data_IF_258399002988
#
_entry.id   IF_258399002988
#
_cell.length_a   1.000
_cell.length_b   1.000
_cell.length_c   1.000
_cell.angle_alpha   90.00
_cell.angle_beta   90.00
_cell.angle_gamma   90.00
#
_symmetry.space_group_name_H-M   'P 1'
#
loop_
_entity.id
_entity.type
_entity.pdbx_description
1 polymer ?
2 water ?
#
# COMPACT_ATOMS: atom_id res chain seq x y z
N UNK A 9 -14.84 -54.23 -25.20
CA UNK A 9 -14.19 -52.91 -24.94
C UNK A 9 -13.16 -52.89 -23.78
N UNK A 10 -13.20 -53.91 -22.90
CA UNK A 10 -12.54 -53.91 -21.56
C UNK A 10 -11.06 -53.56 -21.37
N UNK A 11 -10.80 -52.55 -20.52
CA UNK A 11 -9.44 -51.97 -20.28
C UNK A 11 -9.06 -51.92 -18.76
N UNK A 12 -8.10 -51.05 -18.39
CA UNK A 12 -7.54 -50.97 -17.02
C UNK A 12 -8.13 -49.84 -16.15
N UNK A 13 -9.15 -50.16 -15.34
CA UNK A 13 -9.85 -49.17 -14.49
C UNK A 13 -9.48 -49.25 -13.01
N UNK A 14 -8.33 -48.67 -12.66
CA UNK A 14 -7.86 -48.58 -11.27
C UNK A 14 -7.42 -47.16 -10.91
N UNK A 15 -7.69 -46.74 -9.67
CA UNK A 15 -7.51 -45.35 -9.24
C UNK A 15 -6.68 -45.24 -7.94
N UNK A 19 -5.13 -38.79 -8.23
CA UNK A 19 -5.70 -37.51 -7.78
C UNK A 19 -5.01 -36.95 -6.53
N UNK A 20 -4.32 -35.83 -6.70
CA UNK A 20 -3.96 -35.42 -8.02
C UNK A 20 -2.91 -36.43 -8.50
N UNK A 21 -1.66 -36.29 -8.05
CA UNK A 21 -0.81 -37.45 -7.75
C UNK A 21 -0.92 -37.44 -6.21
N UNK A 22 -0.53 -36.29 -5.66
CA UNK A 22 -1.20 -35.67 -4.52
C UNK A 22 -0.60 -34.27 -4.38
N UNK A 23 -1.43 -33.24 -4.57
CA UNK A 23 -1.01 -31.85 -4.34
C UNK A 23 -2.08 -31.05 -3.56
N UNK A 24 -1.63 -30.19 -2.64
CA UNK A 24 -2.53 -29.45 -1.74
C UNK A 24 -3.22 -28.31 -2.50
N UNK A 25 -4.42 -28.59 -2.99
CA UNK A 25 -5.24 -27.62 -3.71
C UNK A 25 -5.68 -26.44 -2.84
N UNK A 26 -5.97 -26.69 -1.55
CA UNK A 26 -6.45 -25.62 -0.65
C UNK A 26 -5.36 -24.58 -0.41
N UNK A 27 -4.16 -25.01 -0.04
CA UNK A 27 -3.09 -24.05 0.25
C UNK A 27 -2.55 -23.38 -1.02
N UNK A 28 -2.63 -24.06 -2.17
CA UNK A 28 -2.29 -23.44 -3.45
C UNK A 28 -3.26 -22.28 -3.75
N UNK A 29 -4.46 -22.36 -3.18
CA UNK A 29 -5.50 -21.41 -3.47
C UNK A 29 -5.23 -20.10 -2.77
N UNK A 30 -4.94 -20.15 -1.48
CA UNK A 30 -4.67 -18.96 -0.72
C UNK A 30 -3.36 -18.31 -1.20
N UNK A 31 -2.38 -19.10 -1.61
CA UNK A 31 -1.21 -18.53 -2.25
C UNK A 31 -1.59 -17.89 -3.58
N UNK A 32 -2.46 -18.53 -4.34
CA UNK A 32 -2.84 -17.99 -5.63
C UNK A 32 -3.52 -16.61 -5.47
N UNK A 33 -4.40 -16.48 -4.48
CA UNK A 33 -5.10 -15.24 -4.18
C UNK A 33 -4.14 -14.15 -3.72
N UNK A 34 -3.20 -14.54 -2.88
CA UNK A 34 -2.24 -13.65 -2.32
C UNK A 34 -1.30 -13.19 -3.39
N UNK A 35 -0.91 -14.06 -4.31
CA UNK A 35 -0.12 -13.57 -5.45
C UNK A 35 -0.93 -12.62 -6.33
N UNK A 36 -2.24 -12.82 -6.37
CA UNK A 36 -3.08 -11.97 -7.19
C UNK A 36 -3.30 -10.59 -6.54
N UNK A 37 -3.26 -10.55 -5.21
CA UNK A 37 -3.24 -9.29 -4.50
C UNK A 37 -1.97 -8.50 -4.85
N UNK A 38 -0.82 -9.17 -4.82
CA UNK A 38 0.47 -8.56 -5.18
C UNK A 38 0.41 -8.06 -6.62
N UNK A 39 -0.14 -8.89 -7.50
CA UNK A 39 -0.16 -8.58 -8.91
C UNK A 39 -1.11 -7.42 -9.23
N UNK A 40 -2.30 -7.42 -8.66
CA UNK A 40 -3.23 -6.34 -8.85
C UNK A 40 -2.64 -5.00 -8.30
N UNK A 41 -2.04 -5.04 -7.11
CA UNK A 41 -1.35 -3.90 -6.52
C UNK A 41 -0.32 -3.29 -7.45
N UNK A 42 0.55 -4.10 -8.04
CA UNK A 42 1.54 -3.59 -8.96
C UNK A 42 0.88 -3.02 -10.20
N UNK A 43 -0.18 -3.67 -10.66
CA UNK A 43 -0.95 -3.17 -11.79
C UNK A 43 -1.51 -1.78 -11.50
N UNK A 44 -2.01 -1.61 -10.29
CA UNK A 44 -2.60 -0.35 -9.90
C UNK A 44 -1.55 0.77 -9.82
N UNK A 45 -0.42 0.49 -9.20
CA UNK A 45 0.71 1.39 -9.24
C UNK A 45 1.09 1.86 -10.63
N UNK A 46 0.90 0.99 -11.61
CA UNK A 46 1.25 1.31 -12.98
C UNK A 46 0.23 2.25 -13.53
N UNK A 47 -1.02 1.97 -13.21
CA UNK A 47 -2.10 2.83 -13.58
C UNK A 47 -1.94 4.23 -12.91
N UNK A 48 -1.42 4.28 -11.69
CA UNK A 48 -1.22 5.57 -11.00
C UNK A 48 -0.10 6.32 -11.73
N UNK A 49 1.00 5.63 -12.02
CA UNK A 49 2.08 6.22 -12.80
C UNK A 49 1.69 6.74 -14.17
N UNK A 50 0.71 6.11 -14.80
CA UNK A 50 0.28 6.44 -16.14
C UNK A 50 -0.81 7.50 -16.12
N UNK A 51 -1.24 7.90 -14.92
CA UNK A 51 -2.35 8.87 -14.79
C UNK A 51 -3.53 8.43 -15.63
N UNK A 52 -3.84 7.14 -15.52
CA UNK A 52 -4.94 6.54 -16.25
C UNK A 52 -5.97 6.10 -15.28
N UNK A 53 -7.22 6.16 -15.69
CA UNK A 53 -8.29 5.53 -14.95
C UNK A 53 -8.19 4.00 -15.07
N UNK A 54 -8.95 3.30 -14.22
CA UNK A 54 -8.97 1.85 -14.16
C UNK A 54 -10.39 1.42 -14.03
N UNK A 55 -10.80 0.44 -14.83
CA UNK A 55 -12.14 -0.15 -14.72
C UNK A 55 -12.05 -1.54 -14.10
N UNK A 56 -13.13 -1.96 -13.46
CA UNK A 56 -13.28 -3.31 -12.97
C UNK A 56 -13.00 -4.31 -14.12
N UNK A 57 -13.71 -4.12 -15.22
CA UNK A 57 -13.59 -4.97 -16.38
C UNK A 57 -12.14 -5.18 -16.78
N UNK A 58 -11.34 -4.12 -16.73
CA UNK A 58 -9.92 -4.21 -17.09
C UNK A 58 -9.19 -5.12 -16.14
N UNK A 59 -9.54 -4.99 -14.87
CA UNK A 59 -8.89 -5.73 -13.83
C UNK A 59 -9.27 -7.22 -13.97
N UNK A 60 -10.55 -7.50 -14.21
CA UNK A 60 -10.96 -8.87 -14.46
C UNK A 60 -10.18 -9.44 -15.66
N UNK A 61 -10.21 -8.75 -16.79
CA UNK A 61 -9.59 -9.26 -18.02
C UNK A 61 -8.06 -9.42 -17.97
N UNK A 62 -7.39 -8.54 -17.24
CA UNK A 62 -5.94 -8.38 -17.37
C UNK A 62 -5.18 -8.96 -16.18
N UNK A 63 -5.84 -9.10 -15.03
CA UNK A 63 -5.15 -9.53 -13.83
C UNK A 63 -5.81 -10.70 -13.15
N UNK A 64 -7.14 -10.78 -13.13
CA UNK A 64 -7.76 -11.89 -12.43
C UNK A 64 -8.75 -12.68 -13.29
N UNK A 65 -8.36 -12.91 -14.55
CA UNK A 65 -9.18 -13.62 -15.55
C UNK A 65 -9.67 -14.93 -14.96
N UNK A 66 -8.82 -15.60 -14.18
CA UNK A 66 -9.12 -16.94 -13.66
C UNK A 66 -9.71 -16.95 -12.25
N UNK A 67 -9.92 -15.78 -11.63
CA UNK A 67 -10.55 -15.70 -10.29
C UNK A 67 -11.51 -14.48 -10.18
N UNK A 68 -12.26 -14.23 -11.25
CA UNK A 68 -13.18 -13.10 -11.33
C UNK A 68 -14.07 -12.92 -10.11
N UNK A 69 -14.59 -14.00 -9.55
CA UNK A 69 -15.59 -13.85 -8.48
C UNK A 69 -14.95 -13.47 -7.15
N UNK A 70 -13.62 -13.48 -7.12
CA UNK A 70 -12.90 -13.07 -5.94
C UNK A 70 -12.53 -11.61 -5.99
N UNK A 71 -13.10 -10.89 -6.96
CA UNK A 71 -12.73 -9.53 -7.18
C UNK A 71 -12.86 -8.73 -5.89
N UNK A 72 -14.01 -8.83 -5.20
CA UNK A 72 -14.16 -8.01 -4.02
C UNK A 72 -13.00 -8.13 -3.04
N UNK A 73 -12.50 -9.34 -2.86
CA UNK A 73 -11.48 -9.61 -1.88
C UNK A 73 -10.12 -9.25 -2.41
N UNK A 74 -9.84 -9.56 -3.67
CA UNK A 74 -8.51 -9.27 -4.23
C UNK A 74 -8.31 -7.73 -4.42
N UNK A 75 -9.35 -7.06 -4.92
CA UNK A 75 -9.33 -5.62 -5.08
C UNK A 75 -9.29 -4.94 -3.71
N UNK A 76 -10.18 -5.35 -2.82
CA UNK A 76 -10.17 -4.89 -1.43
C UNK A 76 -8.80 -4.85 -0.77
N UNK A 77 -8.06 -5.95 -0.86
CA UNK A 77 -6.78 -6.06 -0.16
C UNK A 77 -5.66 -5.33 -0.89
N UNK A 78 -5.70 -5.35 -2.21
CA UNK A 78 -4.78 -4.57 -3.02
C UNK A 78 -4.96 -3.06 -2.72
N UNK A 79 -6.20 -2.59 -2.69
CA UNK A 79 -6.51 -1.19 -2.31
C UNK A 79 -5.90 -0.82 -0.95
N UNK A 80 -6.20 -1.65 0.04
CA UNK A 80 -5.64 -1.53 1.39
C UNK A 80 -4.13 -1.44 1.39
N UNK A 81 -3.47 -2.31 0.62
CA UNK A 81 -2.00 -2.22 0.51
C UNK A 81 -1.51 -0.93 -0.15
N UNK A 82 -2.19 -0.50 -1.20
CA UNK A 82 -1.89 0.77 -1.84
C UNK A 82 -1.95 1.93 -0.82
N UNK A 83 -3.02 1.93 -0.03
CA UNK A 83 -3.28 2.98 0.95
C UNK A 83 -2.22 3.02 2.00
N UNK A 84 -2.01 1.88 2.63
CA UNK A 84 -1.17 1.80 3.81
C UNK A 84 0.29 1.82 3.46
N UNK A 85 0.70 1.15 2.39
CA UNK A 85 2.11 1.01 2.11
C UNK A 85 2.58 2.09 1.16
N UNK A 86 1.76 2.40 0.17
CA UNK A 86 2.19 3.31 -0.88
C UNK A 86 1.59 4.69 -0.75
N UNK A 87 0.66 4.88 0.18
CA UNK A 87 -0.03 6.12 0.31
C UNK A 87 -0.83 6.51 -0.91
N UNK A 88 -1.31 5.53 -1.67
CA UNK A 88 -2.20 5.78 -2.81
C UNK A 88 -3.62 5.36 -2.48
N UNK A 89 -4.59 6.23 -2.73
CA UNK A 89 -6.00 5.92 -2.53
C UNK A 89 -6.64 5.59 -3.87
N UNK A 90 -7.38 4.49 -3.90
CA UNK A 90 -8.11 4.03 -5.08
C UNK A 90 -9.50 4.57 -4.93
N UNK A 91 -9.76 5.66 -5.62
CA UNK A 91 -10.99 6.40 -5.46
C UNK A 91 -11.93 5.94 -6.58
N UNK A 92 -13.15 5.58 -6.24
CA UNK A 92 -14.15 5.38 -7.25
C UNK A 92 -14.56 6.72 -7.86
N UNK A 93 -15.20 6.69 -9.02
CA UNK A 93 -15.76 7.91 -9.61
C UNK A 93 -17.29 8.01 -9.43
N UNK A 94 -18.00 6.89 -9.62
CA UNK A 94 -19.49 6.86 -9.54
C UNK A 94 -20.18 7.98 -10.37
N UNK A 97 -20.70 3.22 -13.79
CA UNK A 97 -19.37 3.57 -13.29
C UNK A 97 -18.45 2.34 -13.29
N UNK A 98 -18.21 1.74 -12.12
CA UNK A 98 -17.09 0.79 -11.90
C UNK A 98 -15.74 1.25 -12.46
N UNK A 99 -15.51 2.56 -12.44
CA UNK A 99 -14.22 3.15 -12.80
C UNK A 99 -13.64 3.76 -11.53
N UNK A 100 -12.32 3.84 -11.46
CA UNK A 100 -11.62 4.26 -10.28
C UNK A 100 -10.46 5.12 -10.73
N UNK A 101 -10.17 6.16 -9.96
CA UNK A 101 -8.97 6.93 -10.18
C UNK A 101 -8.08 6.68 -8.99
N UNK A 102 -6.78 6.85 -9.18
CA UNK A 102 -5.80 6.66 -8.16
C UNK A 102 -5.07 7.97 -7.84
N UNK A 103 -5.17 8.41 -6.58
CA UNK A 103 -4.59 9.66 -6.13
C UNK A 103 -3.88 9.49 -4.81
N UNK A 104 -3.00 10.43 -4.46
CA UNK A 104 -2.24 10.32 -3.23
C UNK A 104 -3.16 10.52 -2.03
N UNK A 105 -2.86 9.84 -0.91
CA UNK A 105 -3.66 10.02 0.30
C UNK A 105 -3.46 11.43 0.81
N UNK A 106 -4.53 11.98 1.38
CA UNK A 106 -4.46 13.25 2.10
C UNK A 106 -4.15 14.43 1.18
N UNK A 107 -4.14 14.19 -0.13
CA UNK A 107 -3.93 15.22 -1.11
C UNK A 107 -2.49 15.64 -1.23
N UNK A 108 -1.56 14.82 -0.75
CA UNK A 108 -0.17 15.22 -0.80
C UNK A 108 0.31 15.27 -2.23
N UNK A 109 1.22 16.20 -2.49
CA UNK A 109 1.67 16.45 -3.82
C UNK A 109 2.87 15.57 -4.15
N UNK A 110 3.47 14.94 -3.17
CA UNK A 110 4.68 14.16 -3.41
C UNK A 110 4.40 12.65 -3.50
N UNK A 111 5.14 11.96 -4.37
CA UNK A 111 5.18 10.50 -4.39
C UNK A 111 6.56 9.91 -4.56
N UNK A 112 7.57 10.74 -4.80
CA UNK A 112 8.93 10.25 -4.84
C UNK A 112 9.31 9.59 -6.16
N UNK A 113 8.36 9.47 -7.09
CA UNK A 113 8.66 9.04 -8.48
C UNK A 113 9.41 10.10 -9.34
N UNK A 114 10.75 10.01 -9.40
CA UNK A 114 11.57 10.87 -10.28
C UNK A 114 12.85 10.20 -10.82
N UNK A 117 13.94 5.46 -8.94
CA UNK A 117 12.54 5.40 -8.50
C UNK A 117 11.59 6.17 -9.44
N UNK A 118 11.04 5.45 -10.42
CA UNK A 118 9.84 5.87 -11.14
C UNK A 118 8.79 4.76 -10.97
N UNK A 119 8.90 4.00 -9.88
CA UNK A 119 8.10 2.78 -9.70
C UNK A 119 7.22 2.79 -8.43
N UNK A 120 7.81 2.70 -7.24
CA UNK A 120 7.02 2.65 -6.00
C UNK A 120 6.88 4.03 -5.32
N UNK A 121 5.66 4.59 -5.25
CA UNK A 121 5.42 5.79 -4.43
C UNK A 121 5.96 5.69 -2.99
N UNK A 122 6.43 6.82 -2.47
CA UNK A 122 6.93 6.88 -1.08
C UNK A 122 6.02 7.73 -0.22
N UNK A 123 4.84 8.04 -0.74
CA UNK A 123 3.86 8.81 -0.01
C UNK A 123 3.47 8.13 1.30
N UNK A 124 3.31 6.81 1.22
CA UNK A 124 2.92 6.00 2.35
C UNK A 124 3.88 6.12 3.50
N UNK A 125 5.16 6.10 3.22
CA UNK A 125 6.13 6.22 4.29
C UNK A 125 6.20 7.68 4.80
N UNK A 126 5.97 8.66 3.94
CA UNK A 126 5.95 10.05 4.38
C UNK A 126 4.82 10.18 5.36
N UNK A 127 3.66 9.66 4.99
CA UNK A 127 2.52 9.76 5.82
C UNK A 127 2.78 9.13 7.16
N UNK A 128 3.54 8.04 7.18
CA UNK A 128 3.83 7.37 8.43
C UNK A 128 4.80 8.17 9.29
N UNK A 129 5.77 8.82 8.68
CA UNK A 129 6.66 9.66 9.44
C UNK A 129 5.94 10.93 9.94
N UNK A 130 5.03 11.49 9.15
CA UNK A 130 4.26 12.65 9.57
C UNK A 130 3.33 12.30 10.74
N UNK A 131 2.72 11.13 10.70
CA UNK A 131 1.90 10.66 11.82
C UNK A 131 2.70 10.39 13.09
N UNK A 132 3.91 9.88 12.94
CA UNK A 132 4.72 9.57 14.10
C UNK A 132 5.09 10.86 14.83
N UNK A 133 5.30 11.94 14.08
CA UNK A 133 5.67 13.22 14.70
C UNK A 133 4.44 13.84 15.30
N UNK A 134 3.36 13.86 14.53
CA UNK A 134 2.05 14.26 15.02
C UNK A 134 1.68 13.60 16.34
N UNK A 135 2.12 12.38 16.56
CA UNK A 135 1.79 11.68 17.81
C UNK A 135 2.75 11.95 18.98
N UNK A 136 4.01 12.28 18.70
CA UNK A 136 4.92 12.78 19.74
C UNK A 136 4.69 14.27 20.11
N UNK A 137 3.75 14.93 19.43
CA UNK A 137 3.41 16.33 19.69
C UNK A 137 4.05 17.25 18.67
N UNK A 138 4.89 18.15 19.14
CA UNK A 138 5.41 19.19 18.27
C UNK A 138 6.63 18.74 17.51
N UNK A 139 7.37 17.82 18.11
CA UNK A 139 8.56 17.23 17.52
C UNK A 139 8.67 15.76 17.93
N UNK A 140 9.37 14.96 17.12
CA UNK A 140 9.79 13.59 17.52
C UNK A 140 11.30 13.46 17.36
N UNK A 141 11.95 12.85 18.35
CA UNK A 141 13.41 12.65 18.31
C UNK A 141 13.78 11.69 17.19
N UNK A 142 14.99 11.84 16.68
CA UNK A 142 15.54 10.93 15.69
C UNK A 142 15.27 9.46 16.05
N UNK A 143 15.54 9.13 17.30
CA UNK A 143 15.39 7.76 17.80
C UNK A 143 13.96 7.27 17.70
N UNK A 144 13.01 8.11 18.05
CA UNK A 144 11.61 7.67 17.95
C UNK A 144 11.21 7.42 16.49
N UNK A 145 11.80 8.17 15.56
CA UNK A 145 11.50 7.95 14.14
C UNK A 145 12.10 6.61 13.65
N UNK A 146 13.35 6.32 14.00
CA UNK A 146 13.96 5.04 13.63
C UNK A 146 13.24 3.82 14.24
N UNK A 147 12.87 3.89 15.52
CA UNK A 147 12.05 2.85 16.13
C UNK A 147 10.78 2.49 15.33
N UNK A 148 9.95 3.48 15.02
CA UNK A 148 8.74 3.20 14.24
C UNK A 148 9.06 2.73 12.82
N UNK A 149 10.08 3.29 12.19
CA UNK A 149 10.47 2.80 10.86
C UNK A 149 10.95 1.34 10.97
N UNK A 150 11.66 1.03 12.04
CA UNK A 150 12.11 -0.32 12.30
C UNK A 150 10.97 -1.33 12.34
N UNK A 151 9.93 -1.02 13.12
CA UNK A 151 8.81 -1.95 13.31
C UNK A 151 8.21 -2.38 11.97
N UNK A 152 8.36 -1.55 10.94
CA UNK A 152 7.95 -1.90 9.57
C UNK A 152 9.13 -2.05 8.59
N UNK A 153 10.26 -2.50 9.12
CA UNK A 153 11.33 -3.04 8.31
C UNK A 153 12.14 -2.04 7.55
N UNK A 154 12.27 -0.83 8.09
CA UNK A 154 13.08 0.20 7.45
C UNK A 154 14.14 0.59 8.44
N UNK A 155 15.40 0.49 8.00
CA UNK A 155 16.55 0.65 8.88
C UNK A 155 17.54 1.59 8.23
N UNK A 156 18.21 2.35 9.08
CA UNK A 156 19.17 3.36 8.70
C UNK A 156 20.38 2.72 8.06
N UNK A 157 20.72 3.13 6.84
CA UNK A 157 21.95 2.69 6.18
C UNK A 157 21.77 1.37 5.45
N UNK A 158 20.51 0.98 5.29
CA UNK A 158 20.13 -0.28 4.69
C UNK A 158 19.15 0.06 3.58
N UNK A 159 19.59 -0.05 2.34
CA UNK A 159 18.78 0.35 1.20
C UNK A 159 17.58 -0.60 1.00
N UNK A 160 16.41 -0.22 1.52
CA UNK A 160 15.13 -0.91 1.29
C UNK A 160 14.80 -0.90 -0.23
N UNK A 161 14.11 -1.94 -0.71
CA UNK A 161 13.80 -2.06 -2.16
C UNK A 161 12.73 -1.04 -2.60
N UNK A 162 11.64 -1.00 -1.83
CA UNK A 162 10.47 -0.13 -2.08
C UNK A 162 10.69 1.36 -1.75
N UNK A 163 11.41 1.66 -0.66
CA UNK A 163 11.63 3.06 -0.21
C UNK A 163 13.02 3.62 -0.49
N UNK A 164 13.99 2.75 -0.79
CA UNK A 164 15.39 3.19 -0.99
C UNK A 164 16.13 3.35 0.33
N UNK A 165 17.27 4.05 0.30
CA UNK A 165 17.99 4.31 1.55
C UNK A 165 17.18 5.36 2.34
N UNK A 166 16.77 5.05 3.60
CA UNK A 166 15.87 5.96 4.35
C UNK A 166 16.52 7.21 4.97
N UNK A 167 17.79 7.15 5.34
CA UNK A 167 18.47 8.32 5.91
C UNK A 167 18.56 9.47 4.91
N UNK A 168 19.00 9.17 3.70
CA UNK A 168 18.89 10.11 2.59
C UNK A 168 17.44 10.60 2.48
N UNK A 169 16.48 9.70 2.60
CA UNK A 169 15.09 10.05 2.38
C UNK A 169 14.58 11.03 3.44
N UNK A 170 14.83 10.72 4.71
CA UNK A 170 14.38 11.56 5.82
C UNK A 170 15.16 12.86 5.96
N UNK A 171 16.47 12.74 5.89
CA UNK A 171 17.39 13.81 6.24
C UNK A 171 17.69 14.75 5.08
N UNK A 172 17.54 14.29 3.84
CA UNK A 172 17.87 15.11 2.66
C UNK A 172 16.64 15.37 1.81
N UNK A 173 16.14 14.35 1.13
CA UNK A 173 15.05 14.53 0.17
C UNK A 173 13.94 15.32 0.78
N UNK A 174 13.48 14.88 1.94
CA UNK A 174 12.23 15.36 2.51
C UNK A 174 12.42 16.71 3.23
N UNK A 175 13.68 17.03 3.55
CA UNK A 175 14.05 18.31 4.09
C UNK A 175 14.12 19.32 2.97
N UNK A 176 14.85 18.98 1.92
CA UNK A 176 14.88 19.77 0.69
C UNK A 176 13.48 20.01 0.12
N UNK A 177 12.59 19.04 0.24
CA UNK A 177 11.21 19.19 -0.24
C UNK A 177 10.35 19.95 0.76
N UNK A 178 10.93 20.23 1.93
CA UNK A 178 10.26 20.98 2.99
C UNK A 178 9.02 20.31 3.59
N UNK A 179 8.90 18.99 3.48
CA UNK A 179 7.88 18.27 4.27
C UNK A 179 8.33 18.15 5.70
N UNK A 180 9.65 18.18 5.92
CA UNK A 180 10.22 17.93 7.25
C UNK A 180 11.34 18.90 7.59
N UNK A 181 11.60 19.04 8.89
CA UNK A 181 12.73 19.78 9.39
C UNK A 181 13.55 18.84 10.25
N UNK A 182 14.85 18.92 10.12
CA UNK A 182 15.72 18.02 10.82
C UNK A 182 16.82 18.85 11.48
N UNK A 183 16.80 18.96 12.82
CA UNK A 183 17.77 19.83 13.53
C UNK A 183 18.26 19.41 14.93
N UNK A 184 19.33 20.10 15.36
CA UNK A 184 20.20 19.72 16.49
C UNK A 184 19.61 19.95 17.89
N UNK A 185 18.29 20.10 17.99
CA UNK A 185 17.61 20.41 19.27
C UNK A 185 18.03 21.78 19.83
N UNK A 192 21.43 14.79 20.66
CA UNK A 192 20.14 14.36 20.14
C UNK A 192 19.69 15.21 18.93
N UNK A 193 18.89 14.61 18.05
CA UNK A 193 18.31 15.30 16.89
C UNK A 193 16.82 15.05 16.87
N UNK A 194 16.08 15.88 16.14
CA UNK A 194 14.64 15.70 16.05
C UNK A 194 14.04 16.23 14.76
N UNK A 195 12.85 15.73 14.47
CA UNK A 195 12.13 16.03 13.25
C UNK A 195 10.84 16.76 13.58
N UNK A 196 10.42 17.68 12.70
CA UNK A 196 9.12 18.35 12.84
C UNK A 196 8.52 18.50 11.47
N UNK A 197 7.19 18.63 11.38
CA UNK A 197 6.56 18.98 10.10
C UNK A 197 7.20 20.24 9.56
N UNK A 198 7.31 20.30 8.24
CA UNK A 198 7.86 21.43 7.54
C UNK A 198 6.67 22.19 6.99
N UNK A 199 6.92 23.39 6.44
CA UNK A 199 5.86 24.24 5.91
C UNK A 199 5.00 23.57 4.83
N UNK A 200 5.59 22.75 3.98
CA UNK A 200 4.80 22.07 2.93
C UNK A 200 3.82 21.10 3.56
N UNK A 201 4.28 20.38 4.56
CA UNK A 201 3.40 19.47 5.25
C UNK A 201 2.24 20.24 5.88
N UNK A 202 2.54 21.34 6.57
CA UNK A 202 1.48 22.23 7.15
C UNK A 202 0.57 22.84 6.09
N UNK A 203 1.17 23.19 4.97
CA UNK A 203 0.42 23.71 3.84
C UNK A 203 -0.52 22.64 3.26
N UNK A 204 0.00 21.43 3.00
CA UNK A 204 -0.79 20.43 2.23
C UNK A 204 -1.73 19.61 3.10
N UNK A 205 -1.39 19.44 4.37
CA UNK A 205 -2.24 18.67 5.26
C UNK A 205 -2.22 19.21 6.71
N UNK A 206 -2.89 18.53 7.64
CA UNK A 206 -2.87 18.89 9.08
C UNK A 206 -2.74 17.69 10.03
N UNK A 207 -2.28 17.97 11.26
CA UNK A 207 -2.20 16.98 12.31
C UNK A 207 -3.54 16.32 12.43
N UNK A 208 -4.58 17.13 12.45
CA UNK A 208 -5.94 16.61 12.57
C UNK A 208 -6.28 15.62 11.46
N UNK A 209 -5.76 15.87 10.27
CA UNK A 209 -6.11 15.03 9.14
C UNK A 209 -5.27 13.76 9.10
N UNK A 210 -4.01 13.86 9.50
CA UNK A 210 -3.18 12.71 9.58
C UNK A 210 -3.71 11.79 10.66
N UNK A 211 -4.04 12.34 11.83
CA UNK A 211 -4.53 11.51 12.93
C UNK A 211 -5.87 10.93 12.60
N UNK A 212 -6.74 11.68 11.96
CA UNK A 212 -8.00 11.06 11.54
C UNK A 212 -7.78 9.93 10.53
N UNK A 213 -6.71 10.03 9.75
CA UNK A 213 -6.39 9.03 8.72
C UNK A 213 -5.88 7.76 9.42
N UNK A 214 -4.94 7.91 10.35
CA UNK A 214 -4.53 6.80 11.18
C UNK A 214 -5.75 6.14 11.81
N UNK A 215 -6.64 6.96 12.36
CA UNK A 215 -7.82 6.43 13.01
C UNK A 215 -8.69 5.67 12.01
N UNK A 216 -8.91 6.23 10.83
CA UNK A 216 -9.73 5.54 9.81
C UNK A 216 -9.08 4.23 9.33
N UNK A 217 -7.75 4.22 9.20
CA UNK A 217 -7.07 3.01 8.81
C UNK A 217 -7.17 1.90 9.88
N UNK A 218 -6.86 2.22 11.14
CA UNK A 218 -7.03 1.28 12.27
C UNK A 218 -8.45 0.75 12.45
N UNK A 219 -9.44 1.50 11.97
CA UNK A 219 -10.84 1.13 12.16
C UNK A 219 -11.44 0.48 10.92
N UNK A 220 -10.62 0.13 9.94
CA UNK A 220 -11.12 -0.39 8.67
C UNK A 220 -11.62 -1.80 8.84
N UNK A 221 -12.64 -2.11 8.04
CA UNK A 221 -13.21 -3.44 7.96
C UNK A 221 -12.17 -4.35 7.29
N UNK A 222 -11.66 -5.31 8.05
CA UNK A 222 -10.65 -6.21 7.52
C UNK A 222 -11.26 -7.28 6.64
N UNK A 223 -10.52 -7.66 5.60
CA UNK A 223 -10.98 -8.64 4.62
C UNK A 223 -10.24 -9.94 4.86
N UNK A 224 -10.99 -11.03 4.96
CA UNK A 224 -10.41 -12.36 5.07
C UNK A 224 -10.38 -13.00 3.69
N UNK A 225 -9.29 -13.70 3.36
CA UNK A 225 -9.28 -14.60 2.20
C UNK A 225 -10.35 -15.68 2.40
N UNK A 226 -11.12 -16.00 1.35
CA UNK A 226 -12.06 -17.09 1.47
C UNK A 226 -11.41 -18.47 1.31
N UNK A 227 -12.01 -19.46 1.97
CA UNK A 227 -11.70 -20.87 1.73
C UNK A 227 -12.21 -21.27 0.36
N UNK A 228 -11.77 -22.42 -0.11
CA UNK A 228 -12.19 -22.90 -1.42
C UNK A 228 -13.72 -23.06 -1.46
N UNK A 229 -14.34 -23.32 -0.31
CA UNK A 229 -15.78 -23.58 -0.23
C UNK A 229 -16.54 -22.28 -0.39
N UNK A 230 -16.25 -21.33 0.49
CA UNK A 230 -16.91 -20.03 0.50
C UNK A 230 -16.75 -19.28 -0.81
N UNK A 231 -15.64 -19.55 -1.50
CA UNK A 231 -15.38 -18.93 -2.81
C UNK A 231 -16.23 -19.57 -3.89
N UNK A 232 -16.50 -20.87 -3.75
CA UNK A 232 -17.39 -21.56 -4.69
C UNK A 232 -18.82 -21.06 -4.52
N UNK A 233 -19.14 -20.55 -3.33
CA UNK A 233 -20.47 -20.01 -3.02
C UNK A 233 -20.68 -18.55 -3.47
N UNK A 234 -19.93 -18.07 -4.46
CA UNK A 234 -20.22 -16.77 -5.05
C UNK A 234 -20.88 -16.93 -6.44
N UNK A 235 -21.13 -18.17 -6.85
CA UNK A 235 -21.89 -18.48 -8.07
C UNK A 235 -23.10 -19.35 -7.74
#
# INVERSE_FOLDING_TARGET
MHHHHHHSSGVDLGTENLYFQSMDAESLFREALSNKVDELAHFLLRKYRAKELVTKAEMLERVIKNYKRCFPVIFGKASESLKMIFGIDVKEVDPTSNTYTLVTCLGLSYDGLLGNNQIFPKTGLLIIVLGTIAMEGDSASEEEIWEELGVMGVYDGREHTVYGEPRKLLTQDWVQENYLEYRQVPGSNPARYEFLWGPRALAETSYVKVLEHVVRVNARVRIAYPSLREAALLEEEEGV
#
